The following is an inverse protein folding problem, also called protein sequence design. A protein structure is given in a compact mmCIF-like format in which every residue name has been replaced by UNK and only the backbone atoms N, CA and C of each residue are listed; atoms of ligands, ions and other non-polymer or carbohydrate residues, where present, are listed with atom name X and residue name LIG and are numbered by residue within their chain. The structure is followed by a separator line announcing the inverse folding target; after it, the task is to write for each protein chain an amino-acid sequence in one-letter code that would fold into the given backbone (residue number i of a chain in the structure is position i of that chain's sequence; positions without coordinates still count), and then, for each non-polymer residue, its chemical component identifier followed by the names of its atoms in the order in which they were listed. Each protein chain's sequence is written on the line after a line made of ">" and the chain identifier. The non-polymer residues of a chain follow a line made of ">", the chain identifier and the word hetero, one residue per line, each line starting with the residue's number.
data_IF_956921948579
#
_entry.id   IF_956921948579
#
_cell.length_a   1.000
_cell.length_b   1.000
_cell.length_c   1.000
_cell.angle_alpha   90.00
_cell.angle_beta   90.00
_cell.angle_gamma   90.00
#
_symmetry.space_group_name_H-M   'P 1'
#
loop_
_entity.id
_entity.type
_entity.pdbx_description
1 polymer ?
#
# COMPACT_ATOMS: atom_id res chain seq x y z
N UNK A 1 4.34 -62.53 -1.62
CA UNK A 1 3.23 -61.24 -1.90
C UNK A 1 3.68 -59.48 -1.44
N UNK A 2 4.40 -60.03 -0.47
CA UNK A 2 4.32 -58.53 0.57
C UNK A 2 5.32 -57.31 0.02
N UNK A 3 6.35 -57.53 -1.06
CA UNK A 3 7.06 -56.58 -1.38
C UNK A 3 6.44 -56.00 -2.68
N UNK A 4 5.28 -56.69 -3.48
CA UNK A 4 4.28 -56.16 -4.38
C UNK A 4 3.22 -54.91 -3.61
N UNK A 5 2.72 -55.72 -2.80
CA UNK A 5 1.27 -54.82 -2.08
C UNK A 5 2.27 -53.79 -1.44
N UNK A 6 3.52 -53.39 -1.07
CA UNK A 6 4.41 -52.47 -0.56
C UNK A 6 5.23 -51.25 -1.50
N UNK A 7 4.72 -51.88 -2.77
CA UNK A 7 5.26 -51.09 -4.00
C UNK A 7 3.99 -50.30 -4.48
N UNK A 8 2.66 -51.15 -4.63
CA UNK A 8 1.49 -50.77 -4.83
C UNK A 8 1.26 -49.22 -3.45
N UNK A 9 1.09 -49.52 -2.67
CA UNK A 9 0.99 -48.82 -1.76
C UNK A 9 1.85 -47.70 -1.44
N UNK A 10 3.19 -47.46 -2.04
CA UNK A 10 4.05 -46.67 -2.09
C UNK A 10 3.50 -45.82 -2.98
N UNK A 11 3.56 -46.55 -4.64
CA UNK A 11 3.00 -45.37 -5.36
C UNK A 11 1.91 -45.21 -5.29
N UNK A 12 0.75 -45.34 -4.83
CA UNK A 12 -0.69 -44.83 -4.01
C UNK A 12 -0.07 -43.71 -3.16
N UNK A 13 0.27 -43.45 -2.27
CA UNK A 13 0.89 -42.65 -1.42
C UNK A 13 1.83 -41.25 -2.49
N UNK A 14 2.62 -41.67 -2.88
CA UNK A 14 3.22 -40.97 -3.91
C UNK A 14 2.02 -39.99 -4.49
N UNK A 15 1.36 -40.82 -5.64
CA UNK A 15 0.21 -39.78 -5.97
C UNK A 15 -0.80 -38.95 -5.19
N UNK A 16 -1.14 -39.54 -4.56
CA UNK A 16 -1.84 -38.31 -3.72
C UNK A 16 -1.07 -37.64 -2.72
N UNK A 17 0.23 -37.51 -2.70
CA UNK A 17 1.25 -36.43 -2.06
C UNK A 17 1.77 -35.39 -2.81
N UNK A 18 1.44 -35.90 -4.38
CA UNK A 18 1.23 -35.49 -6.00
C UNK A 18 0.28 -34.44 -5.81
N UNK A 19 -0.60 -35.03 -5.77
CA UNK A 19 -2.61 -34.49 -6.40
C UNK A 19 -2.21 -33.58 -5.22
N UNK A 20 -2.22 -33.17 -4.09
CA UNK A 20 -2.30 -32.44 -2.90
C UNK A 20 -1.31 -31.46 -3.16
N UNK A 21 -0.19 -31.59 -3.27
CA UNK A 21 0.97 -30.85 -3.92
C UNK A 21 0.74 -29.89 -4.85
N UNK A 22 0.29 -30.54 -5.88
CA UNK A 22 -0.66 -29.86 -7.01
C UNK A 22 -1.60 -28.50 -6.95
N UNK A 23 -2.40 -29.43 -5.68
CA UNK A 23 -3.78 -28.41 -5.72
C UNK A 23 -3.69 -27.18 -4.85
N UNK A 24 -2.57 -27.92 -4.02
CA UNK A 24 -2.03 -26.55 -3.12
C UNK A 24 -1.57 -25.52 -3.98
N UNK A 25 -0.33 -25.81 -4.94
CA UNK A 25 0.27 -24.71 -6.11
C UNK A 25 -1.14 -24.01 -6.16
N UNK A 26 -1.94 -24.91 -7.19
CA UNK A 26 -3.27 -24.34 -7.77
C UNK A 26 -3.99 -23.24 -7.01
N UNK A 27 -4.09 -23.28 -5.57
CA UNK A 27 -4.55 -22.45 -4.56
C UNK A 27 -4.18 -21.55 -4.50
N UNK A 28 -2.66 -21.40 -4.60
CA UNK A 28 -1.96 -20.33 -4.03
C UNK A 28 -1.62 -18.84 -5.39
N UNK A 29 -1.38 -19.79 -6.54
CA UNK A 29 -1.22 -19.00 -7.89
C UNK A 29 -2.68 -18.97 -8.45
N UNK A 30 -3.84 -19.19 -7.87
CA UNK A 30 -4.87 -18.21 -8.24
C UNK A 30 -5.59 -17.41 -7.34
N UNK A 31 -5.60 -16.50 -8.49
CA UNK A 31 -6.13 -15.00 -8.68
C UNK A 31 -7.89 -14.94 -7.86
N UNK A 32 -7.79 -13.86 -6.82
CA UNK A 32 -9.06 -13.45 -6.05
C UNK A 32 -9.98 -13.34 -7.27
N UNK A 33 -11.66 -13.77 -6.80
CA UNK A 33 -12.07 -13.47 -8.27
C UNK A 33 -13.38 -12.33 -7.55
N UNK A 34 -13.34 -11.87 -5.89
CA UNK A 34 -13.93 -11.65 -5.01
C UNK A 34 -13.35 -10.73 -3.87
N UNK A 35 -13.84 -9.86 -3.54
CA UNK A 35 -13.59 -9.24 -2.46
C UNK A 35 -13.71 -9.91 -1.17
N UNK A 36 -14.53 -10.96 -1.03
CA UNK A 36 -14.63 -11.48 0.44
C UNK A 36 -12.85 -12.83 -0.08
N UNK A 37 -12.63 -13.49 -1.17
CA UNK A 37 -11.23 -14.12 -1.09
C UNK A 37 -10.26 -12.89 -0.98
N UNK A 38 -10.21 -12.04 -1.72
CA UNK A 38 -9.05 -11.25 -0.92
C UNK A 38 -9.22 -10.90 0.39
N UNK A 39 -10.11 -10.80 1.78
CA UNK A 39 -10.45 -10.50 2.52
C UNK A 39 -9.90 -11.54 3.35
N UNK A 40 -10.37 -12.96 2.96
CA UNK A 40 -9.79 -14.27 3.41
C UNK A 40 -8.49 -14.58 3.41
N UNK A 41 -7.81 -13.78 2.27
CA UNK A 41 -6.05 -13.84 2.48
C UNK A 41 -5.44 -12.90 2.86
N UNK A 42 -6.09 -11.92 3.48
CA UNK A 42 -5.42 -10.56 4.00
C UNK A 42 -5.93 -10.93 5.52
N UNK A 43 -6.90 -11.40 6.14
CA UNK A 43 -7.46 -11.11 7.00
C UNK A 43 -7.84 -9.58 7.64
N UNK A 44 -8.54 -8.77 7.01
CA UNK A 44 -8.63 -7.54 7.58
C UNK A 44 -9.66 -7.24 6.59
N UNK A 45 -10.60 -5.85 7.11
CA UNK A 45 -11.91 -5.86 6.56
C UNK A 45 -11.58 -5.11 4.87
N UNK A 46 -12.60 -5.50 4.57
CA UNK A 46 -13.08 -4.64 3.24
C UNK A 46 -13.77 -3.20 3.10
N UNK A 47 -12.79 -2.40 2.69
CA UNK A 47 -13.47 -0.89 3.02
C UNK A 47 -14.78 -0.80 2.38
N UNK A 48 -14.60 -0.78 0.76
CA UNK A 48 -15.20 -1.37 -0.25
C UNK A 48 -14.38 -2.23 -1.07
N UNK A 49 -15.61 -2.75 -2.27
CA UNK A 49 -15.05 -3.70 -3.80
C UNK A 49 -16.12 -2.52 -4.77
N UNK A 50 -14.91 -2.29 -5.05
CA UNK A 50 -15.54 -0.49 -6.26
C UNK A 50 -15.28 -1.52 -7.69
N UNK A 51 -16.60 -1.80 -7.85
CA UNK A 51 -16.87 -1.77 -9.43
C UNK A 51 -16.72 -0.92 -10.78
N UNK A 52 -16.25 -1.36 -11.81
CA UNK A 52 -15.39 -0.29 -12.63
C UNK A 52 -16.46 0.60 -13.05
N UNK A 53 -17.72 0.34 -13.00
CA UNK A 53 -18.81 0.64 -14.17
C UNK A 53 -19.72 1.09 -13.83
N UNK A 54 -20.01 1.35 -12.13
CA UNK A 54 -20.76 2.40 -11.57
C UNK A 54 -20.59 2.78 -10.38
N UNK A 55 -18.89 2.99 -10.01
CA UNK A 55 -18.57 3.38 -9.12
C UNK A 55 -18.15 5.03 -9.25
N UNK A 56 -19.43 5.73 -7.95
CA UNK A 56 -18.49 7.29 -7.33
C UNK A 56 -17.16 6.70 -7.01
N UNK A 57 -16.10 6.89 -7.85
CA UNK A 57 -15.07 7.21 -7.15
C UNK A 57 -14.87 7.86 -6.23
N UNK A 58 -14.90 9.08 -6.47
CA UNK A 58 -15.00 10.09 -5.10
C UNK A 58 -15.68 9.50 -3.79
N UNK A 59 -17.11 9.13 -4.13
CA UNK A 59 -17.65 9.05 -2.60
C UNK A 59 -16.66 7.27 -2.14
N UNK A 60 -16.33 6.69 -2.89
CA UNK A 60 -15.75 5.42 -2.28
C UNK A 60 -14.40 6.17 -1.51
N UNK A 61 -13.67 7.20 -2.05
CA UNK A 61 -12.81 7.61 -1.38
C UNK A 61 -12.99 8.12 0.05
N UNK A 62 -14.22 9.31 -0.14
CA UNK A 62 -14.99 9.61 0.64
C UNK A 62 -15.41 8.73 1.87
N UNK A 63 -15.84 7.80 2.00
CA UNK A 63 -15.60 6.56 2.78
C UNK A 63 -15.01 5.83 3.02
N UNK A 64 -13.60 5.72 2.54
CA UNK A 64 -11.78 5.49 2.69
C UNK A 64 -11.55 6.65 4.16
N UNK A 65 -11.71 7.88 3.32
CA UNK A 65 -11.63 9.16 4.47
C UNK A 65 -12.14 8.96 6.05
N UNK A 66 -13.67 8.32 6.18
CA UNK A 66 -14.52 8.52 6.92
C UNK A 66 -13.95 7.32 7.88
N UNK A 67 -13.44 5.89 7.12
CA UNK A 67 -13.20 4.81 7.92
C UNK A 67 -11.65 5.29 8.73
N UNK A 68 -10.39 5.68 7.98
CA UNK A 68 -9.62 6.49 8.88
C UNK A 68 -9.66 7.31 9.57
N UNK A 69 -10.74 8.24 9.66
CA UNK A 69 -10.92 9.31 10.39
C UNK A 69 -11.38 8.42 11.58
N UNK A 70 -12.39 7.33 11.79
CA UNK A 70 -12.85 7.06 13.14
C UNK A 70 -12.20 6.08 13.91
N UNK A 71 -11.04 5.86 13.34
CA UNK A 71 -9.81 5.25 13.94
C UNK A 71 -9.12 6.40 15.01
N UNK A 72 -9.58 7.45 14.63
CA UNK A 72 -8.60 8.77 15.23
C UNK A 72 -9.35 8.68 16.93
N UNK A 73 -9.19 7.95 17.71
CA UNK A 73 -9.21 8.42 19.28
C UNK A 73 -8.30 8.82 20.06
N UNK A 74 -8.08 9.79 19.61
CA UNK A 74 -6.91 10.97 21.22
C UNK A 74 -6.92 12.40 20.98
N UNK A 75 -7.14 13.33 21.57
CA UNK A 75 -6.66 14.05 22.01
C UNK A 75 -6.31 15.24 21.37
N UNK A 76 -4.97 14.85 21.19
CA UNK A 76 -2.66 15.09 20.69
C UNK A 76 -3.49 15.47 19.16
N UNK A 77 -3.99 16.95 18.85
CA UNK A 77 -3.57 17.36 17.38
C UNK A 77 -2.72 17.40 16.66
N UNK A 78 -2.01 16.23 16.50
CA UNK A 78 -1.23 16.03 15.20
C UNK A 78 -1.23 15.41 14.00
N UNK A 79 -0.86 15.64 13.36
CA UNK A 79 -1.60 15.29 11.70
C UNK A 79 -1.49 14.32 11.82
N UNK A 80 -2.21 13.14 10.57
CA UNK A 80 -2.14 11.82 10.82
C UNK A 80 -1.29 11.16 9.37
N UNK A 81 -0.73 10.34 9.79
CA UNK A 81 0.45 9.95 8.78
C UNK A 81 -0.33 8.75 8.34
N UNK A 82 -0.84 8.42 6.28
CA UNK A 82 -1.41 7.31 6.04
C UNK A 82 -0.68 6.78 5.22
N UNK A 83 -0.28 5.60 5.03
CA UNK A 83 0.25 4.68 4.17
C UNK A 83 -0.63 4.23 2.97
N UNK A 84 -0.76 4.42 1.62
CA UNK A 84 -1.20 3.33 1.02
C UNK A 84 -0.17 2.54 -0.18
N UNK A 85 -0.49 1.30 -0.18
CA UNK A 85 -0.38 0.17 0.09
C UNK A 85 -0.87 -0.49 -1.30
N UNK A 86 -0.26 -0.13 -2.44
CA UNK A 86 -0.81 -0.82 -3.59
C UNK A 86 0.20 -2.26 -4.23
N UNK A 87 -0.91 -3.06 -3.87
CA UNK A 87 -0.15 -4.87 -4.59
C UNK A 87 -0.43 -5.39 -5.85
N UNK A 88 -0.12 -6.13 -6.15
CA UNK A 88 0.00 -6.50 -7.66
C UNK A 88 0.21 -5.58 -8.80
N UNK A 89 -0.55 -5.74 -9.90
CA UNK A 89 -1.43 -4.93 -11.10
C UNK A 89 -2.30 -3.77 -10.49
N UNK A 90 -1.89 -2.67 -10.55
CA UNK A 90 -3.14 -1.98 -10.40
C UNK A 90 -2.53 -0.21 -10.70
N UNK A 91 -3.09 0.40 -11.82
CA UNK A 91 -3.00 1.16 -12.61
C UNK A 91 -3.08 3.07 -11.78
N UNK A 92 -4.30 2.79 -11.08
CA UNK A 92 -5.10 4.06 -10.65
C UNK A 92 -4.47 4.44 -8.92
N UNK A 93 -4.18 6.03 -8.99
CA UNK A 93 -3.65 6.78 -7.86
C UNK A 93 -4.26 6.70 -6.76
N UNK A 94 -4.43 5.72 -6.21
CA UNK A 94 -5.43 5.73 -4.80
C UNK A 94 -5.04 6.96 -3.50
N UNK A 95 -3.47 6.57 -3.38
CA UNK A 95 -2.21 8.01 -2.56
C UNK A 95 -3.25 9.30 -3.11
N UNK A 96 -3.14 9.90 -4.29
CA UNK A 96 -3.75 10.55 -4.47
C UNK A 96 -5.47 11.41 -4.75
N UNK A 97 -6.05 10.28 -4.98
CA UNK A 97 -7.50 10.47 -4.59
C UNK A 97 -7.85 10.09 -3.24
N UNK A 98 -7.26 9.76 -2.21
CA UNK A 98 -7.49 10.04 -0.96
C UNK A 98 -7.39 11.49 -0.15
N UNK A 99 -5.95 11.83 -0.64
CA UNK A 99 -5.22 12.98 -0.67
C UNK A 99 -6.64 14.07 -0.89
N UNK A 100 -6.94 14.09 -2.17
CA UNK A 100 -7.71 15.00 -2.98
C UNK A 100 -9.28 14.88 -2.01
N UNK A 101 -9.18 14.02 -1.36
CA UNK A 101 -10.83 13.14 -0.45
C UNK A 101 -10.40 14.46 0.77
N UNK A 102 -9.59 14.39 1.47
CA UNK A 102 -9.41 14.82 2.47
C UNK A 102 -9.25 16.57 2.30
N UNK A 103 -7.98 16.80 1.52
CA UNK A 103 -8.54 18.30 0.73
C UNK A 103 -10.12 18.93 0.43
N UNK A 104 -10.50 18.37 -0.05
CA UNK A 104 -12.16 18.67 -0.62
C UNK A 104 -12.98 18.88 0.70
N UNK A 105 -12.50 18.13 2.20
CA UNK A 105 -13.11 17.95 2.86
C UNK A 105 -12.49 19.95 3.98
N UNK A 106 -11.56 20.49 3.51
CA UNK A 106 -10.80 21.73 3.23
C UNK A 106 -9.75 21.03 4.91
N UNK A 107 -9.05 19.80 4.54
CA UNK A 107 -8.48 19.25 5.16
C UNK A 107 -7.02 19.78 5.06
N UNK A 108 -6.21 20.47 5.89
CA UNK A 108 -4.56 20.67 5.04
C UNK A 108 -4.01 19.43 5.06
N UNK A 109 -3.61 18.57 4.19
CA UNK A 109 -3.29 17.89 3.54
C UNK A 109 -1.51 17.52 2.43
N UNK A 110 -0.72 16.68 2.94
CA UNK A 110 0.55 16.99 2.02
C UNK A 110 0.14 15.19 1.87
N UNK A 111 0.56 15.42 0.03
CA UNK A 111 0.84 13.62 -0.27
C UNK A 111 2.42 13.83 -0.44
N UNK A 112 2.75 12.83 -0.22
CA UNK A 112 4.23 12.63 -0.45
C UNK A 112 4.38 11.02 -1.27
N UNK A 113 4.26 11.24 -2.91
CA UNK A 113 4.10 10.43 -3.74
C UNK A 113 5.56 9.65 -4.20
N UNK A 114 5.86 8.57 -3.50
CA UNK A 114 6.68 7.52 -3.59
C UNK A 114 7.35 7.37 -5.33
N UNK A 115 5.98 6.95 -6.03
CA UNK A 115 6.03 6.75 -7.53
C UNK A 115 5.81 7.96 -8.74
N UNK A 116 5.72 8.75 -8.35
CA UNK A 116 5.65 9.96 -9.73
C UNK A 116 6.76 10.47 -9.58
N UNK A 117 7.26 10.91 -10.72
CA UNK A 117 8.32 11.53 -10.55
C UNK A 117 7.92 13.01 -11.07
N UNK A 118 8.80 14.05 -10.10
CA UNK A 118 8.75 15.73 -10.49
C UNK A 118 8.47 16.21 -11.83
N UNK A 119 7.42 16.74 -12.55
CA UNK A 119 7.41 17.39 -13.27
C UNK A 119 7.82 18.65 -13.33
N UNK A 120 8.99 18.85 -15.19
CA UNK A 120 9.23 20.31 -15.17
C UNK A 120 10.12 21.08 -14.48
N UNK A 121 10.08 22.49 -13.37
CA UNK A 121 10.39 22.75 -13.03
C UNK A 121 10.33 22.42 -12.18
N UNK A 122 9.77 21.62 -11.06
CA UNK A 122 9.72 21.13 -9.68
C UNK A 122 10.94 20.03 -10.02
N UNK A 123 11.56 19.07 -10.82
CA UNK A 123 12.93 18.82 -10.58
C UNK A 123 13.80 18.71 -9.98
N UNK A 124 13.74 20.03 -9.34
CA UNK A 124 14.92 19.97 -7.82
C UNK A 124 14.04 20.44 -7.30
N UNK A 125 12.94 20.23 -6.68
CA UNK A 125 12.53 20.55 -5.12
C UNK A 125 11.84 18.25 -5.07
N UNK A 126 12.43 17.85 -4.72
CA UNK A 126 12.92 16.15 -4.16
C UNK A 126 13.41 16.03 -2.94
N UNK A 127 12.05 15.03 -2.28
CA UNK A 127 12.51 14.54 -0.89
C UNK A 127 13.13 13.69 -1.29
N UNK A 128 14.15 13.30 -1.97
CA UNK A 128 15.09 12.22 -2.27
C UNK A 128 16.18 12.60 -1.83
N UNK A 129 16.86 14.22 -2.56
CA UNK A 129 18.13 14.89 -2.55
C UNK A 129 17.96 15.59 -1.34
N UNK A 130 16.96 16.24 -0.70
CA UNK A 130 17.28 16.41 0.81
C UNK A 130 17.55 15.57 1.69
N UNK A 131 16.54 14.06 1.64
CA UNK A 131 17.07 13.25 2.38
C UNK A 131 18.80 12.50 2.26
N UNK A 132 19.02 12.61 1.06
CA UNK A 132 20.31 12.01 0.61
C UNK A 132 21.54 13.22 1.06
N UNK A 133 20.89 14.44 1.66
CA UNK A 133 21.94 15.63 2.27
C UNK A 133 22.68 16.53 0.75
N UNK A 134 21.95 16.12 -0.35
CA UNK A 134 22.64 17.21 -1.47
C UNK A 134 22.06 18.55 -1.68
N UNK A 135 20.90 18.77 -1.17
CA UNK A 135 19.95 20.03 -0.94
C UNK A 135 19.19 20.74 0.02
N UNK A 136 18.77 21.43 0.08
CA UNK A 136 17.88 22.44 0.93
C UNK A 136 16.51 21.44 1.38
N UNK A 137 16.06 21.94 2.21
CA UNK A 137 14.83 20.89 2.95
C UNK A 137 13.66 21.47 1.59
N UNK A 138 13.01 20.30 1.34
CA UNK A 138 12.17 20.44 0.11
C UNK A 138 10.72 21.68 0.08
N UNK A 139 10.24 22.32 -0.37
CA UNK A 139 8.75 22.97 -0.22
C UNK A 139 8.13 22.05 -0.99
N UNK A 140 7.01 21.66 -0.40
CA UNK A 140 6.03 20.97 -1.26
C UNK A 140 5.31 22.29 -2.13
N UNK A 141 4.73 21.43 -3.24
CA UNK A 141 3.96 22.08 -4.55
C UNK A 141 2.68 21.97 -4.25
N UNK A 142 2.17 23.65 -4.13
CA UNK A 142 0.70 24.19 -4.12
C UNK A 142 -0.35 22.96 -5.14
N UNK A 143 -0.78 22.37 -5.11
CA UNK A 143 -2.15 22.12 -5.90
C UNK A 143 -3.43 22.86 -5.73
N UNK A 144 -3.70 22.97 -4.54
CA UNK A 144 -4.79 23.68 -4.11
C UNK A 144 -4.98 24.39 -3.02
N UNK A 145 -5.72 25.21 -2.47
CA UNK A 145 -5.67 25.59 -1.06
C UNK A 145 -5.62 24.96 0.25
N UNK A 146 -5.80 23.63 -0.39
CA UNK A 146 -5.40 22.44 1.12
C UNK A 146 -4.87 21.26 0.44
N UNK A 147 -4.22 21.23 -0.44
CA UNK A 147 -3.20 20.04 -1.24
C UNK A 147 -2.14 20.54 -1.33
N UNK A 148 -1.52 20.33 -0.96
CA UNK A 148 0.23 20.46 -0.98
C UNK A 148 0.80 19.28 -1.59
N UNK A 149 1.80 18.86 -2.59
CA UNK A 149 2.28 17.43 -3.17
C UNK A 149 3.98 17.62 -2.81
N UNK A 150 4.31 17.00 -2.54
CA UNK A 150 6.08 16.80 -2.80
C UNK A 150 6.19 15.22 -3.73
N UNK A 151 7.03 14.87 -4.55
CA UNK A 151 7.55 14.00 -4.83
C UNK A 151 9.14 13.56 -4.85
N UNK A 152 9.23 12.06 -5.15
CA UNK A 152 10.71 11.38 -5.11
C UNK A 152 10.81 11.65 -7.01
N UNK A 153 12.32 11.77 -6.64
CA UNK A 153 12.87 11.81 -7.94
C UNK A 153 13.65 10.10 -8.20
N UNK A 154 12.77 9.96 -8.94
CA UNK A 154 13.25 8.16 -9.61
C UNK A 154 14.12 8.13 -10.08
N UNK A 155 14.75 8.78 -10.87
CA UNK A 155 15.73 9.04 -11.72
C UNK A 155 17.30 8.39 -11.35
N UNK A 156 17.17 8.42 -9.87
CA UNK A 156 18.39 7.82 -8.84
C UNK A 156 18.45 6.61 -8.73
N UNK A 157 19.33 5.49 -9.09
CA UNK A 157 19.66 4.10 -8.89
C UNK A 157 19.52 4.10 -7.35
N UNK A 158 19.72 4.51 -6.36
CA UNK A 158 20.03 4.85 -4.94
C UNK A 158 18.88 5.16 -4.60
N UNK A 159 17.94 5.13 -4.88
CA UNK A 159 16.68 5.82 -3.94
C UNK A 159 16.18 4.81 -3.02
N UNK A 160 16.68 3.22 -3.26
CA UNK A 160 16.45 2.87 -2.19
C UNK A 160 16.69 2.75 -0.44
N UNK A 161 17.08 3.92 -0.21
CA UNK A 161 17.64 4.59 1.18
C UNK A 161 17.37 5.66 1.62
N UNK A 162 16.24 6.31 1.03
CA UNK A 162 15.12 7.32 0.78
C UNK A 162 14.30 7.10 2.05
N UNK A 163 13.54 6.00 1.89
CA UNK A 163 12.58 6.17 2.51
C UNK A 163 13.08 5.31 4.21
N UNK A 164 14.03 5.03 3.99
CA UNK A 164 14.54 3.96 5.49
C UNK A 164 15.79 4.76 6.23
N UNK A 165 15.55 6.14 5.73
CA UNK A 165 16.34 6.98 6.10
C UNK A 165 15.62 8.23 7.48
N UNK A 166 16.66 8.45 8.07
CA UNK A 166 16.28 8.75 9.52
C UNK A 166 15.75 10.35 9.34
N UNK A 167 16.37 10.68 8.44
CA UNK A 167 15.81 12.47 7.76
C UNK A 167 14.31 12.16 7.11
N UNK A 168 14.21 11.10 6.48
CA UNK A 168 13.29 10.79 5.85
C UNK A 168 11.61 11.06 7.07
N UNK A 169 11.76 9.79 7.81
CA UNK A 169 11.29 9.71 9.16
C UNK A 169 10.86 11.45 9.83
N UNK A 170 12.08 12.09 10.15
CA UNK A 170 12.12 13.15 10.67
C UNK A 170 11.62 14.79 9.82
N UNK A 171 11.63 14.22 8.94
CA UNK A 171 10.30 15.25 7.89
C UNK A 171 9.34 14.84 8.14
N UNK A 172 8.58 13.77 8.28
CA UNK A 172 7.29 13.02 7.71
C UNK A 172 6.99 13.59 9.17
N UNK A 173 7.39 13.38 10.98
CA UNK A 173 7.01 13.80 11.78
C UNK A 173 7.04 15.33 11.77
N UNK A 174 7.78 15.99 11.52
CA UNK A 174 7.86 17.82 11.38
C UNK A 174 6.91 17.98 10.26
N UNK A 175 6.09 17.17 9.61
CA UNK A 175 5.00 17.62 8.59
C UNK A 175 3.80 17.67 9.43
N UNK A 176 3.90 16.91 10.49
CA UNK A 176 1.92 15.95 10.71
C UNK A 176 2.27 17.94 11.97
N UNK A 177 2.77 18.19 11.93
CA UNK A 177 2.73 19.71 13.03
C UNK A 177 2.27 20.66 12.07
N UNK A 178 2.11 20.47 10.97
CA UNK A 178 1.98 21.30 9.99
C UNK A 178 0.69 21.16 9.13
N UNK A 179 0.07 20.31 9.02
CA UNK A 179 -0.83 19.19 8.16
C UNK A 179 -1.89 18.41 8.81
N UNK A 180 -2.91 18.49 8.28
CA UNK A 180 -4.11 17.73 9.28
C UNK A 180 -3.54 15.97 9.11
N UNK A 181 -3.43 15.62 7.58
CA UNK A 181 -3.11 14.05 6.76
C UNK A 181 -1.78 14.55 6.24
N UNK A 182 -0.93 13.69 6.56
CA UNK A 182 -0.11 13.29 5.36
C UNK A 182 -0.36 11.79 4.80
N UNK A 183 -0.59 11.64 3.46
CA UNK A 183 -0.81 10.49 2.85
C UNK A 183 0.55 10.01 2.16
N UNK A 184 1.51 9.15 2.35
CA UNK A 184 2.31 8.67 1.04
C UNK A 184 1.68 7.46 0.49
N UNK A 185 2.25 8.02 -0.67
CA UNK A 185 1.90 6.99 -1.76
C UNK A 185 2.69 6.03 -2.35
N UNK A 186 2.87 4.44 -1.61
CA UNK A 186 3.89 3.98 -2.25
C UNK A 186 4.05 3.42 -3.27
N UNK A 187 5.28 2.73 -3.57
CA UNK A 187 5.30 1.87 -4.83
C UNK A 187 4.63 0.33 -4.12
N UNK A 188 4.42 -0.73 -5.20
CA UNK A 188 4.01 -1.81 -5.54
C UNK A 188 4.67 -2.51 -4.27
N UNK A 189 3.81 -2.90 -3.30
CA UNK A 189 4.33 -3.80 -2.39
C UNK A 189 5.22 -4.86 -2.87
N UNK A 190 4.54 -5.65 -3.81
CA UNK A 190 5.13 -7.06 -4.93
C UNK A 190 6.66 -6.42 -5.24
N UNK A 191 7.00 -5.43 -5.54
CA UNK A 191 8.18 -4.86 -6.06
C UNK A 191 9.20 -3.63 -5.45
N UNK A 192 8.73 -3.04 -4.28
CA UNK A 192 9.50 -2.31 -3.13
C UNK A 192 9.06 -2.31 -2.01
N UNK A 193 10.33 -2.87 -0.87
CA UNK A 193 10.70 -2.73 0.27
C UNK A 193 10.07 -1.37 1.08
N UNK A 194 10.07 -0.11 -0.09
CA UNK A 194 9.50 0.98 0.33
C UNK A 194 8.18 1.67 0.78
N UNK A 195 7.48 0.39 0.42
CA UNK A 195 6.28 0.44 0.99
C UNK A 195 5.95 -0.23 2.40
N UNK A 196 6.81 -1.01 2.88
CA UNK A 196 6.79 -1.63 4.63
C UNK A 196 7.30 -0.46 5.50
N UNK A 197 8.94 0.43 4.91
CA UNK A 197 9.35 1.04 5.42
C UNK A 197 8.33 2.08 5.90
N UNK A 198 7.31 3.21 4.62
CA UNK A 198 6.65 3.99 5.12
C UNK A 198 5.50 3.78 6.07
N UNK A 199 5.18 1.42 6.00
CA UNK A 199 4.13 1.35 6.68
C UNK A 199 4.45 1.47 8.02
N UNK A 200 6.08 1.38 8.50
CA UNK A 200 6.95 1.85 9.60
C UNK A 200 6.61 3.19 10.30
N UNK A 201 6.15 3.98 9.34
CA UNK A 201 6.64 5.45 9.63
C UNK A 201 5.33 5.96 9.82
N UNK A 202 4.52 5.34 9.20
CA UNK A 202 2.79 5.79 9.13
C UNK A 202 1.83 5.47 10.55
N UNK A 203 1.05 6.03 10.85
CA UNK A 203 0.08 5.74 11.95
C UNK A 203 -0.86 4.85 11.41
N UNK A 204 -1.25 4.81 10.35
CA UNK A 204 -2.20 3.86 9.49
C UNK A 204 -1.95 3.53 8.19
N UNK A 205 -1.98 2.35 7.88
CA UNK A 205 -2.00 1.57 6.57
C UNK A 205 -3.10 0.81 5.82
N UNK A 206 -3.52 1.21 5.02
CA UNK A 206 -4.34 0.50 4.01
C UNK A 206 -3.83 -0.24 2.71
N UNK A 207 -4.15 -1.12 2.21
CA UNK A 207 -3.90 -1.78 1.01
C UNK A 207 -5.24 -1.76 -0.24
N UNK A 208 -4.22 -1.50 -1.09
CA UNK A 208 -5.07 -1.09 -2.53
C UNK A 208 -4.97 -2.24 -3.73
N UNK A 209 -5.63 -3.53 -3.86
CA UNK A 209 -5.49 -3.97 -5.12
C UNK A 209 -6.42 -4.31 -6.25
N UNK A 210 -6.37 -4.79 -7.22
CA UNK A 210 -7.71 -5.39 -7.62
C UNK A 210 -7.54 -6.96 -8.41
N UNK A 211 -9.01 -6.81 -8.06
CA UNK A 211 -9.21 -8.39 -8.59
C UNK A 211 -8.52 -8.88 -10.04
N UNK A 212 -8.12 -10.18 -9.32
CA UNK A 212 -7.02 -10.96 -11.23
C UNK A 212 -6.16 -10.04 -11.33
N UNK A 213 -5.86 -9.10 -10.91
CA UNK A 213 -4.57 -8.10 -10.59
C UNK A 213 -3.26 -8.79 -9.72
N UNK A 214 -3.84 -9.44 -8.54
CA UNK A 214 -3.00 -10.29 -7.49
C UNK A 214 -3.02 -11.60 -7.39
N UNK A 215 -2.04 -12.36 -6.96
CA UNK A 215 -2.41 -13.60 -6.83
C UNK A 215 -2.66 -14.13 -4.81
N UNK A 216 -3.60 -15.16 -4.80
CA UNK A 216 -3.47 -15.25 -3.31
C UNK A 216 -2.20 -15.09 -2.87
N UNK A 217 -1.38 -16.05 -2.95
CA UNK A 217 0.39 -16.15 -2.54
C UNK A 217 0.76 -14.76 -2.71
N UNK A 218 0.85 -13.73 -3.47
CA UNK A 218 1.06 -12.33 -3.31
C UNK A 218 0.26 -11.50 -1.77
N UNK A 219 -0.68 -11.93 -1.84
CA UNK A 219 -1.30 -10.88 -1.01
C UNK A 219 -1.45 -12.26 0.91
N UNK A 220 -0.77 -13.39 0.82
CA UNK A 220 -0.32 -14.01 1.86
C UNK A 220 1.37 -13.32 2.19
N UNK A 221 1.80 -13.41 1.20
CA UNK A 221 2.93 -12.80 1.59
C UNK A 221 2.98 -11.72 2.10
N UNK A 222 2.01 -10.61 1.53
CA UNK A 222 2.32 -9.07 2.22
C UNK A 222 1.39 -9.63 3.61
N UNK A 223 0.34 -9.74 4.16
CA UNK A 223 -0.11 -10.47 5.55
C UNK A 223 1.35 -10.55 6.06
N UNK A 224 1.85 -12.03 5.58
CA UNK A 224 3.17 -12.23 7.18
C UNK A 224 3.71 -11.20 6.98
N UNK A 225 4.53 -10.88 5.60
CA UNK A 225 5.66 -9.05 5.62
C UNK A 225 5.60 -8.49 7.02
N UNK A 226 3.63 -7.70 6.65
CA UNK A 226 3.44 -7.05 7.24
C UNK A 226 3.57 -7.16 9.11
N UNK A 227 2.88 -8.38 9.17
CA UNK A 227 3.18 -9.13 10.57
C UNK A 227 4.44 -8.65 11.26
N UNK A 228 5.60 -9.62 10.41
CA UNK A 228 6.97 -9.40 10.85
C UNK A 228 7.56 -7.86 10.80
N UNK A 229 6.95 -7.34 10.09
CA UNK A 229 7.32 -6.01 10.12
C UNK A 229 7.02 -5.43 11.82
N UNK A 230 5.82 -5.80 11.75
CA UNK A 230 4.93 -5.41 13.28
C UNK A 230 4.31 -4.09 12.49
N UNK A 231 3.73 -4.06 11.22
CA UNK A 231 2.85 -3.16 10.18
C UNK A 231 1.33 -3.70 10.89
N UNK A 232 0.36 -2.91 10.92
CA UNK A 232 -0.76 -2.93 10.97
C UNK A 232 -1.74 -2.53 9.81
N UNK A 233 -2.58 -3.85 9.43
CA UNK A 233 -2.99 -3.14 7.80
C UNK A 233 -4.58 -2.82 8.48
N UNK A 234 -4.91 -1.95 8.55
CA UNK A 234 -5.98 -1.21 8.49
C UNK A 234 -7.38 -1.37 7.70
N UNK A 235 -7.57 -1.70 6.25
CA UNK A 235 -8.34 -2.49 5.58
C UNK A 235 -7.48 -2.79 4.44
N UNK A 236 -8.42 -3.33 2.86
CA UNK A 236 -7.90 -3.60 1.96
C UNK A 236 -9.27 -2.63 0.92
N UNK A 237 -9.32 -1.56 -0.01
CA UNK A 237 -9.69 -1.16 -1.27
C UNK A 237 -9.61 -2.17 -2.17
N UNK A 238 -10.59 -2.99 -2.68
CA UNK A 238 -10.84 -4.19 -3.99
C UNK A 238 -11.73 -3.08 -4.72
N UNK A 239 -10.99 -3.13 -6.33
CA UNK A 239 -10.94 -2.83 -7.28
C UNK A 239 -11.67 -3.90 -8.09
N UNK A 240 -12.21 -3.90 -9.32
CA UNK A 240 -12.59 -4.45 -10.61
C UNK A 240 -11.84 -4.48 -11.39
N UNK A 241 -10.96 -4.66 -12.11
CA UNK A 241 -9.96 -4.91 -13.47
C UNK A 241 -10.94 -4.51 -14.42
#
# INVERSE_FOLDING_TARGET
>A
GGVKKGIAAGALLGIIAEVALYTFWLILYRKPKSAEEVRACLDIPVIDDVKTRKANEEEVYKKLALFLKEKQGGADHKGVSVNCMPVGYFKKDAGLKLAMSFANEKKKTLLIDLVKEPEGKEAGNSISRYVLGDESRPVPTTQNSYLDVLCRDVAEEKNFDVVMNERFASYVKEMQDTYEYIVINSPNVAESADAFAAGKLCDKNFVVCARGGVNNETLYRLKNEAAVQGIVLEGVLVYEL
#
